data_IF_357101353892
#
_entry.id   IF_357101353892
#
_cell.length_a   1.000
_cell.length_b   1.000
_cell.length_c   1.000
_cell.angle_alpha   90.00
_cell.angle_beta   90.00
_cell.angle_gamma   90.00
#
_symmetry.space_group_name_H-M   'P 1'
#
loop_
_entity.id
_entity.type
_entity.pdbx_description
1 polymer ?
#
# COMPACT_ATOMS: atom_id res chain seq x y z
N UNK A 1 8.56 -1.56 -16.52
CA UNK A 1 8.60 -0.58 -16.04
C UNK A 1 7.51 0.23 -15.09
N UNK A 2 7.00 0.34 -14.02
CA UNK A 2 5.77 1.05 -13.89
C UNK A 2 6.40 2.32 -13.78
N UNK A 3 5.47 3.22 -14.02
CA UNK A 3 5.53 4.87 -14.00
C UNK A 3 5.02 5.58 -12.99
N UNK A 4 5.41 6.87 -12.63
CA UNK A 4 4.61 7.67 -11.75
C UNK A 4 3.16 7.74 -12.03
N UNK A 5 2.95 8.23 -13.69
CA UNK A 5 1.71 8.21 -14.55
C UNK A 5 0.54 7.18 -14.17
N UNK A 6 1.07 5.78 -13.63
CA UNK A 6 0.01 4.60 -13.80
C UNK A 6 -0.98 4.37 -12.21
N UNK A 7 -0.17 5.48 -11.56
CA UNK A 7 -0.95 5.75 -10.18
C UNK A 7 -1.89 7.01 -10.16
N UNK A 8 -2.70 6.95 -9.42
CA UNK A 8 -3.59 7.94 -9.10
C UNK A 8 -3.56 8.95 -7.88
N UNK A 9 -2.89 7.87 -6.71
CA UNK A 9 -2.48 8.07 -5.58
C UNK A 9 -1.23 8.30 -5.41
N UNK A 10 -0.30 9.37 -4.36
CA UNK A 10 0.64 9.00 -3.93
C UNK A 10 0.80 9.16 -2.46
N UNK A 11 1.80 8.28 -1.63
CA UNK A 11 1.48 8.72 -0.36
C UNK A 11 3.18 8.76 0.01
N UNK A 12 3.82 10.35 0.41
CA UNK A 12 5.08 9.94 1.06
C UNK A 12 5.82 9.68 1.83
N UNK A 13 6.42 9.20 2.23
CA UNK A 13 7.40 8.36 3.25
C UNK A 13 9.24 8.64 3.36
N UNK A 14 9.08 8.97 4.49
CA UNK A 14 10.72 9.44 4.83
C UNK A 14 11.47 8.29 5.46
N UNK A 15 12.50 8.07 4.46
CA UNK A 15 13.62 7.09 4.55
C UNK A 15 14.02 7.30 6.54
N UNK A 16 14.15 5.91 7.05
CA UNK A 16 14.89 6.31 8.44
C UNK A 16 16.39 5.74 8.25
N UNK A 17 16.89 5.65 9.01
CA UNK A 17 18.43 5.38 9.64
C UNK A 17 18.15 3.84 9.16
N UNK A 18 17.38 3.08 10.21
CA UNK A 18 17.05 1.77 10.58
C UNK A 18 16.67 0.89 9.66
N UNK A 19 16.20 1.44 8.60
CA UNK A 19 15.87 1.00 7.20
C UNK A 19 16.82 0.31 6.49
N UNK A 20 18.13 0.98 6.76
CA UNK A 20 19.31 0.17 5.70
C UNK A 20 19.73 -1.12 6.83
N UNK A 21 20.05 -2.24 5.59
CA UNK A 21 21.09 -2.86 6.40
C UNK A 21 22.56 -2.80 6.37
N UNK A 22 22.86 -4.36 5.99
CA UNK A 22 24.56 -4.20 6.59
C UNK A 22 25.07 -3.63 5.20
N UNK A 23 24.28 -3.32 3.93
CA UNK A 23 24.74 -3.45 2.41
C UNK A 23 24.56 -1.80 2.25
N UNK A 24 23.89 -1.50 3.32
CA UNK A 24 23.68 0.00 2.84
C UNK A 24 22.72 0.94 2.19
N UNK A 25 21.49 -0.23 2.15
CA UNK A 25 20.47 -0.13 1.09
C UNK A 25 19.55 -0.51 1.84
N UNK A 26 18.06 0.59 1.68
CA UNK A 26 16.88 -0.47 2.40
C UNK A 26 16.66 -1.87 2.31
N UNK A 27 16.60 -2.17 3.27
CA UNK A 27 16.47 -3.49 3.47
C UNK A 27 15.09 -4.05 2.58
N UNK A 28 14.71 -5.28 2.19
CA UNK A 28 13.95 -5.52 1.20
C UNK A 28 12.78 -5.96 1.60
N UNK A 29 12.54 -6.27 2.93
CA UNK A 29 11.65 -6.74 3.93
C UNK A 29 10.79 -5.14 4.28
N UNK A 30 11.26 -4.19 4.48
CA UNK A 30 10.98 -3.08 4.72
C UNK A 30 10.17 -2.39 3.66
N UNK A 31 10.08 -2.64 2.28
CA UNK A 31 9.59 -2.54 1.44
C UNK A 31 7.78 -2.76 1.44
N UNK A 32 7.60 -3.73 2.00
CA UNK A 32 6.30 -4.32 2.86
C UNK A 32 5.92 -3.47 3.82
N UNK A 33 6.99 -3.24 4.71
CA UNK A 33 6.21 -1.57 5.37
C UNK A 33 5.46 -0.67 5.02
N UNK A 34 6.72 -0.19 3.54
CA UNK A 34 5.95 1.17 3.07
C UNK A 34 4.43 0.71 2.68
N UNK A 35 4.61 -0.08 1.99
CA UNK A 35 3.45 -0.86 1.03
C UNK A 35 2.07 -0.69 2.46
N UNK A 36 2.16 -1.51 3.79
CA UNK A 36 1.50 -1.21 4.62
C UNK A 36 1.04 0.38 5.20
N UNK A 37 1.92 0.75 4.92
CA UNK A 37 1.73 2.53 5.61
C UNK A 37 0.77 3.19 4.49
N UNK A 38 1.02 2.87 3.62
CA UNK A 38 0.78 3.97 1.96
C UNK A 38 -0.96 2.96 2.27
N UNK A 39 -0.91 2.03 2.23
CA UNK A 39 -2.41 1.74 2.11
C UNK A 39 -3.16 2.08 3.41
N UNK A 40 -2.77 1.52 4.58
CA UNK A 40 -3.25 1.92 5.58
C UNK A 40 -4.08 3.25 6.26
N UNK A 41 -2.40 4.39 5.03
CA UNK A 41 -2.79 5.85 5.58
C UNK A 41 -4.20 5.91 4.54
N UNK A 42 -4.43 5.61 3.66
CA UNK A 42 -5.68 5.89 2.87
C UNK A 42 -6.64 5.37 3.64
N UNK A 43 -6.75 4.27 3.48
CA UNK A 43 -7.79 3.73 4.54
C UNK A 43 -8.25 4.42 5.59
N UNK A 44 -7.75 4.48 6.49
CA UNK A 44 -7.76 5.55 7.78
C UNK A 44 -8.55 7.13 7.61
N UNK A 45 -7.58 7.99 6.47
CA UNK A 45 -7.41 9.09 6.00
C UNK A 45 -8.84 9.41 4.87
N UNK A 46 -8.86 8.68 4.30
CA UNK A 46 -9.80 8.58 3.17
C UNK A 46 -11.32 7.52 3.50
N UNK A 47 -10.92 6.81 3.58
CA UNK A 47 -11.45 5.48 3.85
C UNK A 47 -12.52 5.64 4.94
N UNK A 48 -11.71 6.36 5.85
CA UNK A 48 -12.48 6.25 7.55
C UNK A 48 -12.49 5.45 8.06
N UNK A 49 -11.43 4.38 7.90
CA UNK A 49 -11.69 2.95 8.73
C UNK A 49 -11.27 3.18 10.19
N UNK A 50 -11.47 2.77 11.19
CA UNK A 50 -11.47 2.35 12.66
C UNK A 50 -10.54 1.32 13.06
N UNK A 51 -9.05 1.36 13.14
CA UNK A 51 -8.59 -0.02 12.97
C UNK A 51 -8.42 0.00 14.41
N UNK A 52 -8.67 1.06 15.48
CA UNK A 52 -8.89 0.33 16.88
C UNK A 52 -10.22 -0.02 17.27
N UNK A 53 -11.38 0.58 17.08
CA UNK A 53 -12.98 0.33 17.34
C UNK A 53 -13.58 -0.18 16.48
N UNK A 54 -13.31 -0.13 15.24
CA UNK A 54 -14.54 -0.64 14.14
C UNK A 54 -14.52 -2.19 13.75
N UNK A 55 -15.91 -2.29 13.65
CA UNK A 55 -16.22 -3.70 13.73
C UNK A 55 -15.66 -4.73 12.10
N UNK A 56 -14.73 -3.66 11.66
CA UNK A 56 -14.65 -4.43 9.96
C UNK A 56 -12.88 -3.83 10.09
N UNK A 57 -11.83 -5.11 9.62
CA UNK A 57 -10.41 -4.91 9.38
C UNK A 57 -9.94 -5.78 8.33
N UNK A 58 -9.02 -4.86 7.56
CA UNK A 58 -8.42 -5.56 6.89
C UNK A 58 -7.52 -6.65 7.15
N UNK A 59 -7.46 -7.57 6.87
CA UNK A 59 -6.20 -8.45 6.97
C UNK A 59 -5.42 -9.12 5.75
N UNK A 60 -3.92 -9.19 5.62
CA UNK A 60 -3.36 -9.18 4.55
C UNK A 60 -3.41 -10.78 4.27
N UNK A 61 -3.40 -11.23 2.86
CA UNK A 61 -3.69 -12.66 3.19
C UNK A 61 -2.60 -12.96 1.92
N UNK A 62 -2.14 -11.76 1.07
CA UNK A 62 -0.93 -12.10 -0.16
C UNK A 62 0.00 -10.88 -0.49
N UNK A 63 1.13 -10.80 -0.43
CA UNK A 63 2.01 -9.78 -0.70
C UNK A 63 2.97 -10.00 -1.59
N UNK A 64 3.66 -8.84 -2.87
CA UNK A 64 4.79 -9.49 -3.58
C UNK A 64 5.65 -8.04 -3.89
N UNK A 65 6.81 -8.16 -4.00
CA UNK A 65 7.79 -7.29 -4.51
C UNK A 65 8.49 -7.71 -5.35
N UNK A 66 8.61 -6.49 -6.58
CA UNK A 66 10.23 -6.68 -7.28
C UNK A 66 10.77 -5.67 -7.15
N UNK A 67 11.61 -5.68 -7.05
CA UNK A 67 12.92 -4.91 -7.30
C UNK A 67 13.77 -4.34 -8.49
N UNK A 68 13.67 -3.24 -8.59
CA UNK A 68 14.25 -2.66 -9.75
C UNK A 68 15.72 -1.35 -9.55
N UNK A 69 15.49 -0.90 -8.72
CA UNK A 69 17.21 0.27 -8.18
C UNK A 69 16.44 0.14 -6.73
N UNK A 70 18.01 0.58 -6.35
CA UNK A 70 18.24 0.55 -4.55
C UNK A 70 17.71 1.78 -4.31
N UNK A 71 17.12 2.17 -3.08
CA UNK A 71 16.87 2.64 -2.29
C UNK A 71 17.80 2.81 -0.84
N UNK A 72 18.47 3.96 -0.78
CA UNK A 72 18.78 4.17 0.87
C UNK A 72 18.80 5.22 1.57
N UNK A 73 18.88 5.14 3.15
CA UNK A 73 18.63 6.58 3.80
C UNK A 73 19.79 7.45 3.37
N UNK A 74 19.31 8.92 3.25
CA UNK A 74 17.95 9.45 3.30
C UNK A 74 17.64 9.98 2.05
N UNK A 75 17.21 8.92 1.11
CA UNK A 75 15.94 9.17 0.26
C UNK A 75 14.88 9.18 0.97
N UNK A 76 13.87 10.51 0.11
CA UNK A 76 12.84 10.67 0.68
C UNK A 76 11.83 9.99 -1.17
N UNK A 77 11.28 9.53 -0.43
CA UNK A 77 10.52 8.43 -1.16
C UNK A 77 8.63 8.76 -1.56
N UNK A 78 7.95 8.03 -2.34
CA UNK A 78 6.75 8.31 -2.51
C UNK A 78 5.99 7.26 -3.27
N UNK A 79 4.98 6.68 -2.31
CA UNK A 79 4.53 4.89 -2.84
C UNK A 79 3.26 5.83 -3.53
N UNK A 80 3.36 4.95 -4.96
CA UNK A 80 2.33 4.89 -5.73
C UNK A 80 1.48 3.80 -5.09
N UNK A 81 -0.11 3.92 -5.33
CA UNK A 81 -1.39 3.69 -4.70
C UNK A 81 -2.44 3.56 -5.72
N UNK A 82 -2.69 2.03 -6.81
CA UNK A 82 -3.71 2.16 -7.69
C UNK A 82 -4.50 0.17 -6.53
N UNK A 83 -5.96 0.42 -7.47
CA UNK A 83 -6.70 -0.85 -7.06
C UNK A 83 -6.64 -1.46 -8.51
N UNK A 84 -5.88 -2.80 -8.00
CA UNK A 84 -5.87 -3.65 -9.51
C UNK A 84 -7.77 -4.38 -10.01
N UNK A 85 -7.89 -4.85 -8.29
CA UNK A 85 -9.23 -5.59 -8.62
C UNK A 85 -9.81 -5.20 -6.83
N UNK A 86 -11.58 -4.95 -7.54
CA UNK A 86 -12.18 -4.81 -6.06
C UNK A 86 -13.37 -5.92 -6.22
N UNK A 87 -13.26 -6.74 -5.20
CA UNK A 87 -14.23 -7.98 -4.99
C UNK A 87 -15.33 -7.29 -3.99
N UNK A 88 -15.92 -8.29 -3.74
CA UNK A 88 -17.20 -8.01 -2.63
C UNK A 88 -16.58 -7.82 -1.24
N UNK A 89 -15.59 -8.67 -0.96
CA UNK A 89 -14.98 -8.37 0.40
C UNK A 89 -13.36 -8.21 0.55
N UNK A 90 -12.43 -8.61 -0.75
CA UNK A 90 -11.44 -8.51 -0.80
C UNK A 90 -10.48 -7.20 -2.05
N UNK A 91 -9.61 -6.38 -1.87
CA UNK A 91 -8.84 -5.64 -2.62
C UNK A 91 -7.42 -6.39 -2.89
N UNK A 92 -6.92 -6.39 -3.97
CA UNK A 92 -5.88 -6.12 -5.17
C UNK A 92 -4.98 -4.86 -4.77
N UNK A 93 -4.65 -4.42 -4.16
CA UNK A 93 -3.70 -3.17 -4.23
C UNK A 93 -2.70 -3.52 -5.51
N UNK A 94 -2.42 -2.90 -6.47
CA UNK A 94 -1.00 -2.27 -6.96
C UNK A 94 0.03 -0.97 -5.98
N UNK A 95 1.18 -1.27 -5.78
CA UNK A 95 1.39 -0.64 -5.30
C UNK A 95 3.01 -0.09 -6.29
N UNK A 96 3.77 1.09 -6.15
CA UNK A 96 5.19 1.23 -6.61
C UNK A 96 5.92 2.08 -5.51
N UNK A 97 7.11 1.94 -5.05
CA UNK A 97 7.94 2.89 -4.95
C UNK A 97 8.92 3.64 -5.74
N UNK A 98 8.47 4.96 -5.74
CA UNK A 98 9.68 6.45 -5.83
C UNK A 98 10.19 7.14 -5.23
N UNK A 99 11.51 7.20 -5.96
CA UNK A 99 12.37 8.25 -5.05
C UNK A 99 11.38 9.56 -5.94
N UNK A 100 11.65 10.53 -5.01
CA UNK A 100 11.30 11.68 -5.22
C UNK A 100 11.72 12.42 -6.24
N UNK A 101 10.72 13.16 -6.94
CA UNK A 101 11.10 13.78 -8.48
C UNK A 101 11.29 12.52 -9.10
N UNK A 102 11.30 11.54 -9.08
CA UNK A 102 11.39 10.42 -10.27
C UNK A 102 10.42 9.42 -10.53
N UNK A 103 10.18 9.34 -12.09
CA UNK A 103 9.43 9.11 -13.06
C UNK A 103 9.19 7.39 -12.71
N UNK A 104 10.24 7.03 -13.00
CA UNK A 104 10.24 5.64 -12.85
C UNK A 104 10.46 4.87 -11.09
N UNK A 105 9.80 3.41 -11.35
CA UNK A 105 9.68 2.91 -9.94
C UNK A 105 11.19 2.15 -9.70
N UNK A 106 11.35 2.30 -8.14
CA UNK A 106 12.30 1.47 -7.94
C UNK A 106 11.93 0.12 -7.52
N UNK A 107 10.56 -0.35 -6.64
CA UNK A 107 10.50 -1.04 -6.86
C UNK A 107 8.43 -1.43 -7.14
N UNK A 108 8.06 -2.55 -7.23
CA UNK A 108 6.48 -2.74 -7.26
C UNK A 108 6.07 -3.73 -6.91
N UNK A 109 4.82 -3.92 -6.45
CA UNK A 109 4.37 -5.25 -5.80
C UNK A 109 3.03 -5.18 -5.68
N UNK A 110 2.08 -6.12 -4.93
CA UNK A 110 1.04 -6.15 -4.82
C UNK A 110 0.81 -7.06 -3.21
N UNK A 111 -0.75 -6.25 -2.98
CA UNK A 111 -0.72 -6.04 -1.25
C UNK A 111 -2.41 -6.22 -1.38
N UNK A 112 -3.00 -7.77 -0.90
CA UNK A 112 -4.46 -8.14 -1.18
C UNK A 112 -4.34 -8.17 0.39
N UNK A 113 -5.84 -7.36 0.52
CA UNK A 113 -6.78 -7.44 1.68
C UNK A 113 -7.78 -8.27 1.83
N UNK A 114 -8.37 -9.14 2.94
CA UNK A 114 -9.52 -9.54 3.00
C UNK A 114 -10.43 -8.46 3.92
N UNK A 115 -11.31 -8.03 4.10
CA UNK A 115 -11.76 -7.47 5.27
C UNK A 115 -13.15 -8.25 5.60
N UNK A 116 -12.46 -8.44 7.19
CA UNK A 116 -13.56 -9.34 7.96
C UNK A 116 -13.75 -8.59 9.33
N UNK A 117 -15.40 -9.26 9.94
CA UNK A 117 -15.84 -8.73 10.81
C UNK A 117 -14.74 -9.01 12.39
N UNK A 118 -14.43 -8.14 12.92
CA UNK A 118 -13.24 -8.65 13.81
C UNK A 118 -13.29 -9.12 14.71
N UNK A 119 -15.13 -9.56 15.10
CA UNK A 119 -15.50 -10.24 16.04
C UNK A 119 -15.13 -11.61 15.72
N UNK A 120 -15.46 -12.26 14.68
CA UNK A 120 -15.40 -13.58 14.17
C UNK A 120 -14.44 -13.95 13.15
N UNK A 121 -13.88 -12.88 12.79
CA UNK A 121 -12.76 -13.08 11.56
C UNK A 121 -13.41 -13.37 10.40
N UNK A 122 -14.31 -13.92 10.38
CA UNK A 122 -15.48 -13.95 8.94
C UNK A 122 -15.12 -12.81 7.93
N UNK A 123 -14.96 -13.42 6.81
CA UNK A 123 -15.28 -12.03 5.25
C UNK A 123 -16.69 -11.24 5.38
N UNK A 124 -16.33 -10.00 5.31
CA UNK A 124 -17.27 -9.62 5.47
C UNK A 124 -17.86 -8.62 3.89
N UNK A 125 -18.87 -7.91 3.51
CA UNK A 125 -18.85 -7.14 2.27
C UNK A 125 -17.76 -5.63 2.78
N UNK A 126 -16.86 -4.86 2.13
CA UNK A 126 -16.55 -3.91 2.22
C UNK A 126 -17.75 -2.72 2.52
N UNK A 127 -17.41 -2.13 3.52
CA UNK A 127 -18.66 -1.13 3.94
C UNK A 127 -18.73 -0.35 3.28
N UNK A 128 -19.68 0.70 2.52
CA UNK A 128 -20.07 1.30 1.71
C UNK A 128 -18.81 2.45 1.51
N UNK A 129 -18.72 3.10 2.55
CA UNK A 129 -17.54 4.70 2.50
C UNK A 129 -16.49 3.98 2.34
N UNK A 130 -16.04 2.76 2.45
CA UNK A 130 -14.55 2.62 2.32
C UNK A 130 -14.45 2.08 0.75
N UNK A 131 -15.40 1.63 0.41
CA UNK A 131 -15.63 0.81 -1.12
C UNK A 131 -15.57 2.20 -1.93
N UNK A 132 -16.26 3.04 -1.50
CA UNK A 132 -16.19 4.68 -2.44
C UNK A 132 -14.78 4.84 -2.05
N UNK A 133 -14.16 5.09 -1.86
CA UNK A 133 -12.81 5.33 -1.64
C UNK A 133 -12.01 4.85 -2.00
N UNK A 134 -12.22 3.44 -2.19
CA UNK A 134 -11.31 2.22 -2.89
C UNK A 134 -11.55 2.52 -4.65
N UNK A 135 -12.72 2.96 -4.99
CA UNK A 135 -13.39 2.96 -6.33
C UNK A 135 -12.74 4.04 -6.92
N UNK A 136 -11.94 5.06 -6.03
CA UNK A 136 -11.72 6.10 -6.24
C UNK A 136 -10.08 5.75 -6.99
N UNK A 137 -9.41 4.36 -6.65
CA UNK A 137 -8.10 3.85 -6.99
C UNK A 137 -8.03 3.05 -8.30
N UNK A 138 -9.24 2.84 -8.48
CA UNK A 138 -9.51 1.55 -9.59
C UNK A 138 -9.42 2.39 -10.81
N UNK A 139 -7.96 1.96 -11.57
CA UNK A 139 -7.29 2.20 -13.01
C UNK A 139 -8.49 1.60 -14.24
N UNK A 140 -8.38 2.20 -15.04
CA UNK A 140 -9.60 1.13 -16.25
C UNK A 140 -8.67 1.29 -17.11
#
# INVERSE_FOLDING_TARGET
MPQRTDYPHFQPITTRWHDNDAYGHVNNVTYYSFFDTAVNTYLIEVGGLDIHDGEVVGFVVSSSCDYFASIAFPDRIEVGLRVGKLGNSSVQYELAVFKQGEDEACAAGRFVHVFVDRASNQPVAIPAGLRGALERLVVH
#
